data_IF_166445057234
#
_entry.id   IF_166445057234
#
_cell.length_a   1.000
_cell.length_b   1.000
_cell.length_c   1.000
_cell.angle_alpha   90.00
_cell.angle_beta   90.00
_cell.angle_gamma   90.00
#
_symmetry.space_group_name_H-M   'P 1'
#
loop_
_entity.id
_entity.type
_entity.pdbx_description
1 polymer ?
#
# COMPACT_ATOMS: atom_id res chain seq x y z
N UNK A 1 19.70 -24.65 -21.85
CA UNK A 1 18.45 -24.38 -21.34
C UNK A 1 17.87 -23.19 -20.92
N UNK A 2 16.78 -23.49 -21.33
CA UNK A 2 15.84 -22.06 -20.47
C UNK A 2 15.39 -21.62 -19.49
N UNK A 3 16.14 -21.19 -19.15
CA UNK A 3 15.82 -20.47 -17.45
C UNK A 3 14.94 -19.00 -17.60
N UNK A 4 13.91 -18.95 -18.65
CA UNK A 4 13.26 -17.91 -18.79
C UNK A 4 11.41 -18.21 -18.32
N UNK A 5 11.50 -19.41 -17.54
CA UNK A 5 10.04 -19.99 -16.82
C UNK A 5 9.87 -18.94 -15.66
N UNK A 6 11.03 -17.85 -15.39
CA UNK A 6 10.15 -16.79 -14.03
C UNK A 6 8.40 -15.61 -14.50
N UNK A 7 7.46 -16.99 -13.98
CA UNK A 7 6.16 -17.25 -13.94
C UNK A 7 5.73 -15.62 -14.57
N UNK A 8 5.66 -15.95 -16.34
CA UNK A 8 4.80 -15.10 -16.87
C UNK A 8 3.40 -15.04 -16.70
N UNK A 9 3.31 -14.02 -15.49
CA UNK A 9 1.58 -13.89 -14.83
C UNK A 9 0.86 -12.61 -15.70
N UNK A 10 -0.44 -13.61 -15.94
CA UNK A 10 -1.30 -12.29 -16.26
C UNK A 10 -1.25 -10.99 -15.69
N UNK A 11 -2.01 -10.05 -16.62
CA UNK A 11 -2.25 -8.42 -15.57
C UNK A 11 -2.99 -8.90 -14.50
N UNK A 12 -4.02 -9.95 -14.87
CA UNK A 12 -5.32 -10.48 -13.58
C UNK A 12 -4.58 -10.94 -12.76
N UNK A 13 -3.35 -11.85 -13.07
CA UNK A 13 -3.02 -12.83 -12.03
C UNK A 13 -1.84 -11.75 -11.05
N UNK A 14 -1.26 -10.66 -11.37
CA UNK A 14 -0.86 -9.33 -10.80
C UNK A 14 -1.23 -8.88 -10.05
N UNK A 15 -2.67 -8.63 -10.22
CA UNK A 15 -3.56 -7.57 -9.65
C UNK A 15 -4.18 -8.73 -8.58
N UNK A 16 -4.20 -10.18 -8.50
CA UNK A 16 -4.50 -10.91 -7.22
C UNK A 16 -3.15 -10.90 -6.68
N UNK A 17 -1.90 -11.23 -7.09
CA UNK A 17 -1.21 -10.93 -6.00
C UNK A 17 -1.01 -9.50 -5.08
N UNK A 18 -1.40 -8.64 -6.06
CA UNK A 18 -1.07 -7.29 -5.73
C UNK A 18 -2.44 -7.12 -3.95
N UNK A 19 -3.65 -7.57 -4.32
CA UNK A 19 -4.30 -7.26 -3.45
C UNK A 19 -4.06 -9.16 -2.16
N UNK A 20 -3.69 -9.64 -2.37
CA UNK A 20 -3.19 -10.72 -1.39
C UNK A 20 -2.12 -10.25 -0.96
N UNK A 21 -1.35 -9.88 -1.30
CA UNK A 21 0.26 -9.08 -0.13
C UNK A 21 -0.91 -7.81 0.70
N UNK A 22 -1.75 -6.98 -0.31
CA UNK A 22 -1.93 -5.90 0.97
C UNK A 22 -3.37 -6.65 1.81
N UNK A 23 -3.92 -7.58 1.62
CA UNK A 23 -4.89 -8.44 2.52
C UNK A 23 -3.85 -9.36 4.00
N UNK A 24 -3.15 -9.52 3.29
CA UNK A 24 -1.81 -10.10 4.28
C UNK A 24 -1.21 -9.09 4.90
N UNK A 25 -0.75 -7.74 4.41
CA UNK A 25 -0.45 -6.55 5.74
C UNK A 25 -1.81 -6.60 6.12
N UNK A 26 -3.04 -6.53 6.38
CA UNK A 26 -4.14 -5.63 6.72
C UNK A 26 -4.48 -7.45 7.87
N UNK A 27 -4.21 -8.21 7.30
CA UNK A 27 -4.25 -9.41 8.53
C UNK A 27 -3.12 -9.22 9.81
N UNK A 28 -1.62 -9.27 9.74
CA UNK A 28 -0.89 -9.01 10.28
C UNK A 28 -0.92 -7.54 11.14
N UNK A 29 -0.97 -6.54 10.48
CA UNK A 29 -1.67 -5.51 11.14
C UNK A 29 -3.09 -5.68 12.26
N UNK A 30 -4.09 -6.15 11.62
CA UNK A 30 -5.15 -6.68 12.24
C UNK A 30 -4.76 -7.80 13.91
N UNK A 31 -4.01 -8.20 13.89
CA UNK A 31 -3.10 -9.34 14.77
C UNK A 31 -2.16 -8.57 15.87
N UNK A 32 -1.32 -7.47 15.33
CA UNK A 32 -0.76 -6.49 15.93
C UNK A 32 -1.54 -5.55 16.76
N UNK A 33 -2.71 -5.56 16.32
CA UNK A 33 -3.81 -4.66 17.51
C UNK A 33 -4.55 -5.57 18.20
N UNK A 34 -4.87 -6.45 17.72
CA UNK A 34 -5.49 -7.59 18.57
C UNK A 34 -4.51 -7.40 19.56
N UNK A 35 -3.67 -8.00 19.54
CA UNK A 35 -2.52 -8.68 20.68
C UNK A 35 -2.41 -7.17 21.76
N UNK A 36 -2.36 -6.00 20.95
CA UNK A 36 -1.86 -4.82 21.67
C UNK A 36 -3.57 -4.39 22.53
N UNK A 37 -4.69 -4.75 21.96
CA UNK A 37 -5.74 -4.22 22.57
C UNK A 37 -6.41 -5.53 23.60
N UNK A 38 -5.96 -6.59 23.25
CA UNK A 38 -6.56 -7.92 24.07
C UNK A 38 -5.69 -8.20 25.53
N UNK A 39 -4.46 -6.96 25.46
CA UNK A 39 -3.77 -7.15 26.53
C UNK A 39 -4.35 -6.22 27.80
N UNK A 40 -4.63 -4.93 27.17
CA UNK A 40 -5.56 -3.97 27.50
C UNK A 40 -6.81 -4.20 27.99
N UNK A 41 -7.65 -4.76 27.13
CA UNK A 41 -9.04 -4.69 27.22
C UNK A 41 -10.11 -6.01 26.34
N UNK A 42 -10.01 -6.93 27.01
CA UNK A 42 -10.26 -8.36 26.20
C UNK A 42 -11.64 -8.74 25.87
N UNK A 43 -12.37 -7.13 25.65
CA UNK A 43 -14.10 -7.63 24.60
C UNK A 43 -14.05 -7.79 23.70
N UNK A 44 -14.52 -8.85 23.10
CA UNK A 44 -14.16 -9.36 21.88
C UNK A 44 -14.77 -8.85 20.64
N UNK A 45 -15.61 -7.83 20.95
CA UNK A 45 -16.55 -6.55 20.12
C UNK A 45 -15.31 -5.65 19.57
N UNK A 46 -13.99 -5.59 20.66
CA UNK A 46 -13.27 -4.61 20.25
C UNK A 46 -11.98 -5.40 19.22
N UNK A 47 -11.93 -6.50 19.22
CA UNK A 47 -11.12 -6.75 18.28
C UNK A 47 -11.96 -7.15 17.03
N UNK A 48 -13.09 -7.29 16.72
CA UNK A 48 -13.70 -7.20 15.31
C UNK A 48 -14.04 -5.98 15.13
N UNK A 49 -14.15 -4.86 15.92
CA UNK A 49 -13.77 -3.57 15.05
C UNK A 49 -12.60 -3.43 14.70
N UNK A 50 -11.45 -3.79 15.30
CA UNK A 50 -10.11 -3.68 14.97
C UNK A 50 -9.71 -4.26 13.86
N UNK A 51 -10.29 -5.40 13.28
CA UNK A 51 -10.06 -5.95 12.36
C UNK A 51 -10.67 -5.43 11.30
N UNK A 52 -11.64 -5.37 11.42
CA UNK A 52 -12.61 -4.57 9.88
C UNK A 52 -11.82 -3.25 9.75
N UNK A 53 -11.11 -2.33 10.80
CA UNK A 53 -10.66 -1.36 10.72
C UNK A 53 -9.27 -1.21 9.59
N UNK A 54 -8.58 -2.70 10.45
CA UNK A 54 -7.39 -2.81 9.88
C UNK A 54 -7.37 -2.84 8.39
N UNK A 55 -8.43 -4.40 7.89
CA UNK A 55 -9.08 -4.68 6.59
C UNK A 55 -8.83 -3.35 5.95
N UNK A 56 -10.23 -1.90 6.33
CA UNK A 56 -10.50 -0.79 5.31
C UNK A 56 -9.07 -0.30 5.06
N UNK A 57 -8.47 -0.34 5.72
CA UNK A 57 -7.26 1.07 5.50
C UNK A 57 -6.53 0.19 4.88
N UNK A 58 -5.90 -0.57 5.20
CA UNK A 58 -4.93 -1.93 4.11
C UNK A 58 -5.92 -1.94 2.92
N UNK A 59 -6.23 -2.18 2.67
CA UNK A 59 -7.56 -2.31 1.60
C UNK A 59 -8.15 -1.37 0.70
N UNK A 60 -7.80 0.06 0.94
CA UNK A 60 -7.53 1.22 0.73
C UNK A 60 -5.99 1.92 0.11
N UNK A 61 -5.18 1.39 1.17
CA UNK A 61 -3.74 1.42 0.71
C UNK A 61 -3.61 0.40 -0.44
N UNK A 62 -4.20 -0.67 -0.68
CA UNK A 62 -3.72 -1.32 -1.95
C UNK A 62 -4.38 -0.98 -2.74
N UNK A 63 -5.56 0.01 -3.13
CA UNK A 63 -6.01 0.16 -3.96
C UNK A 63 -5.49 1.49 -4.74
N UNK A 64 -5.00 2.41 -3.43
CA UNK A 64 -4.38 3.77 -3.43
C UNK A 64 -2.83 3.33 -4.18
N UNK A 65 -2.18 2.17 -3.73
CA UNK A 65 -0.73 2.37 -4.19
C UNK A 65 -0.43 1.98 -5.76
N UNK A 66 -1.67 1.11 -6.32
CA UNK A 66 -1.50 1.34 -7.85
C UNK A 66 -1.21 2.47 -8.30
N UNK A 67 -2.07 3.79 -7.73
CA UNK A 67 -2.19 5.03 -8.56
C UNK A 67 -0.75 6.04 -8.37
N UNK A 68 -0.15 5.17 -6.90
CA UNK A 68 1.20 6.15 -6.69
C UNK A 68 2.13 4.94 -7.71
N UNK A 69 2.18 3.75 -7.59
CA UNK A 69 2.97 3.42 -8.54
C UNK A 69 3.02 3.77 -10.37
N UNK A 70 1.80 4.43 -10.28
CA UNK A 70 1.29 4.80 -12.12
C UNK A 70 1.97 5.60 -11.69
N UNK A 71 1.55 7.01 -10.80
CA UNK A 71 2.39 8.18 -11.18
C UNK A 71 3.76 7.63 -10.95
N UNK A 72 4.32 7.37 -9.71
CA UNK A 72 5.68 7.18 -9.93
C UNK A 72 6.73 6.78 -11.30
N UNK A 73 6.06 5.81 -12.28
CA UNK A 73 6.26 5.34 -13.65
C UNK A 73 6.26 6.53 -14.39
N UNK A 74 5.29 7.34 -14.35
CA UNK A 74 5.12 8.51 -15.24
C UNK A 74 6.21 9.50 -15.24
N UNK A 75 6.82 9.58 -13.51
CA UNK A 75 7.52 10.70 -12.99
C UNK A 75 8.59 10.15 -13.77
N UNK A 76 9.04 9.18 -13.77
CA UNK A 76 10.51 8.28 -13.40
C UNK A 76 11.71 9.49 -14.30
N UNK A 77 11.13 9.78 -16.00
CA UNK A 77 12.13 9.87 -16.87
C UNK A 77 11.99 11.81 -16.53
N UNK A 78 11.54 12.12 -15.78
CA UNK A 78 11.24 14.13 -15.51
C UNK A 78 12.25 14.62 -14.84
N UNK A 79 12.78 15.53 -14.64
CA UNK A 79 13.32 16.35 -14.23
C UNK A 79 13.16 15.86 -12.80
N UNK A 80 14.51 16.16 -11.68
CA UNK A 80 14.42 16.17 -10.24
C UNK A 80 13.82 17.00 -9.81
N UNK A 81 13.34 18.60 -10.22
CA UNK A 81 12.48 19.24 -10.06
C UNK A 81 10.78 18.79 -10.21
N UNK A 82 10.72 18.12 -10.77
CA UNK A 82 9.32 17.55 -11.48
C UNK A 82 9.25 16.46 -10.23
N UNK A 83 10.00 15.97 -9.98
CA UNK A 83 9.91 14.41 -9.68
C UNK A 83 9.75 15.04 -7.93
N UNK A 84 10.54 16.21 -7.60
CA UNK A 84 10.33 16.33 -5.62
C UNK A 84 9.14 17.23 -5.66
N UNK A 85 8.65 18.35 -6.70
CA UNK A 85 7.52 19.03 -6.32
C UNK A 85 6.28 17.68 -6.49
N UNK A 86 6.18 16.44 -7.19
CA UNK A 86 5.27 15.77 -7.38
C UNK A 86 5.16 14.19 -6.26
N UNK A 87 6.40 14.68 -5.33
CA UNK A 87 6.16 13.84 -4.04
C UNK A 87 5.60 15.08 -3.39
N UNK A 88 5.89 15.84 -2.97
CA UNK A 88 5.77 16.67 -1.92
C UNK A 88 4.24 16.95 -1.85
N UNK A 89 3.66 17.39 -3.58
CA UNK A 89 2.09 17.21 -3.20
C UNK A 89 1.31 15.56 -3.08
N UNK A 90 2.43 14.54 -3.54
CA UNK A 90 1.26 13.12 -3.51
C UNK A 90 1.82 12.98 -1.95
N UNK A 91 2.33 13.81 -1.28
CA UNK A 91 2.16 13.52 0.27
C UNK A 91 1.29 14.24 0.93
N UNK A 92 0.93 15.18 0.84
CA UNK A 92 -0.54 16.20 1.12
C UNK A 92 -1.66 14.91 -0.04
N UNK A 93 -1.70 15.26 -0.99
CA UNK A 93 -2.94 14.50 -1.80
C UNK A 93 -3.00 13.17 -1.22
N UNK A 94 -2.35 12.22 -1.15
CA UNK A 94 -2.56 10.16 -1.06
C UNK A 94 -3.17 10.27 0.58
N UNK A 95 -2.43 11.29 1.11
CA UNK A 95 -2.74 10.92 2.50
C UNK A 95 -4.58 11.59 2.73
N UNK A 96 -4.58 12.28 2.26
CA UNK A 96 -5.99 13.31 2.57
C UNK A 96 -7.14 12.52 1.66
N UNK A 97 -6.58 11.78 0.46
CA UNK A 97 -7.12 10.82 -0.30
C UNK A 97 -7.85 9.47 0.39
N UNK A 98 -6.57 8.97 0.94
CA UNK A 98 -7.03 7.88 1.56
C UNK A 98 -7.79 8.22 2.95
N UNK A 99 -7.66 9.52 3.58
CA UNK A 99 -8.54 9.90 4.78
C UNK A 99 -9.85 9.36 4.72
N UNK A 100 -10.00 10.53 3.62
CA UNK A 100 -11.56 11.01 2.49
C UNK A 100 -12.23 9.34 2.65
N UNK A 101 -11.75 8.59 1.86
CA UNK A 101 -11.88 7.19 1.44
C UNK A 101 -12.39 6.19 2.63
N UNK A 102 -11.29 6.22 3.74
CA UNK A 102 -11.67 5.74 4.96
C UNK A 102 -13.05 6.20 5.51
N UNK A 103 -13.66 7.30 6.03
CA UNK A 103 -13.96 8.37 6.63
C UNK A 103 -15.20 7.82 5.64
N UNK A 104 -15.73 7.40 4.26
CA UNK A 104 -16.54 7.30 3.52
C UNK A 104 -17.29 5.75 4.12
N UNK A 105 -16.26 4.44 3.96
CA UNK A 105 -16.31 3.30 4.38
C UNK A 105 -16.44 3.19 5.55
N UNK A 106 -16.22 4.29 6.41
CA UNK A 106 -16.34 3.74 8.14
C UNK A 106 -17.88 4.51 8.11
N UNK A 107 -18.23 5.34 7.31
CA UNK A 107 -19.26 5.86 7.49
C UNK A 107 -20.64 4.44 7.03
N UNK A 108 -20.39 4.37 6.19
CA UNK A 108 -21.02 3.18 5.33
C UNK A 108 -21.32 2.01 6.03
N UNK A 109 -19.93 1.42 6.82
CA UNK A 109 -19.40 0.62 7.60
C UNK A 109 -20.43 0.85 9.19
N UNK A 110 -20.59 1.74 9.66
CA UNK A 110 -21.38 2.12 10.65
C UNK A 110 -22.56 2.08 10.62
N UNK A 111 -23.11 1.92 9.22
CA UNK A 111 -24.78 1.63 9.04
C UNK A 111 -25.02 0.49 8.71
N UNK A 112 -23.87 -0.29 8.60
CA UNK A 112 -24.17 -2.37 8.54
C UNK A 112 -23.70 -2.56 10.27
N UNK A 113 -23.64 -1.97 11.27
CA UNK A 113 -22.93 -2.47 12.45
C UNK A 113 -23.36 -1.58 13.50
N UNK A 114 -24.54 -1.21 13.00
CA UNK A 114 -25.10 -0.09 14.05
C UNK A 114 -25.21 -0.29 15.42
N UNK A 115 -24.88 -1.08 15.97
CA UNK A 115 -25.13 -1.40 17.08
C UNK A 115 -23.73 -0.94 18.28
N UNK A 116 -22.70 -1.30 17.28
CA UNK A 116 -21.22 -1.56 17.70
C UNK A 116 -20.23 -0.18 17.69
N UNK A 117 -20.39 0.57 16.95
CA UNK A 117 -19.75 1.57 16.64
C UNK A 117 -19.98 2.89 17.04
N UNK A 118 -20.53 3.31 18.14
CA UNK A 118 -20.87 4.38 19.02
C UNK A 118 -19.77 5.57 18.58
N UNK A 119 -19.91 5.97 17.70
CA UNK A 119 -19.27 7.44 16.76
C UNK A 119 -20.55 8.69 17.18
N UNK A 120 -20.21 10.13 17.96
CA UNK A 120 -20.41 10.98 17.71
C UNK A 120 -20.97 11.53 16.70
N UNK A 121 -20.31 11.67 15.51
CA UNK A 121 -19.98 12.10 14.45
C UNK A 121 -20.50 11.38 13.17
N UNK A 122 -21.81 12.72 12.71
CA UNK A 122 -22.93 12.31 11.84
C UNK A 122 -22.53 12.25 10.46
N UNK A 123 -21.17 12.57 10.00
CA UNK A 123 -21.02 13.04 8.45
C UNK A 123 -19.52 12.16 7.94
N UNK A 124 -19.47 11.52 7.15
CA UNK A 124 -17.76 11.43 6.77
C UNK A 124 -16.98 12.74 6.60
N UNK A 125 -17.20 13.95 6.63
CA UNK A 125 -16.48 15.36 6.33
C UNK A 125 -16.36 15.10 8.02
N UNK A 126 -17.10 14.90 9.06
CA UNK A 126 -16.60 15.33 11.00
C UNK A 126 -15.59 14.16 11.12
N UNK A 127 -16.08 12.84 10.54
CA UNK A 127 -14.92 11.92 10.82
C UNK A 127 -13.59 12.03 10.26
N UNK A 128 -13.38 12.85 8.85
CA UNK A 128 -12.02 13.12 8.37
C UNK A 128 -11.37 13.84 8.83
N UNK A 129 -12.16 15.44 9.23
CA UNK A 129 -11.29 16.05 10.28
C UNK A 129 -11.10 16.08 11.29
N UNK A 130 -11.36 15.06 12.33
CA UNK A 130 -11.37 14.38 13.28
C UNK A 130 -10.01 13.64 13.36
N UNK A 131 -10.45 12.59 12.61
CA UNK A 131 -8.70 11.58 11.91
C UNK A 131 -7.61 12.17 11.34
N UNK A 132 -8.09 13.46 10.85
CA UNK A 132 -6.63 14.17 10.16
C UNK A 132 -5.53 14.48 10.49
N UNK A 133 -5.67 15.07 11.97
CA UNK A 133 -4.58 15.35 12.38
C UNK A 133 -4.13 14.24 13.20
N UNK A 134 -4.53 13.14 13.74
CA UNK A 134 -3.94 12.14 14.38
C UNK A 134 -3.10 10.91 12.97
N UNK A 135 -3.98 11.08 11.97
CA UNK A 135 -3.46 10.08 10.62
C UNK A 135 -2.62 10.53 9.80
N UNK A 136 -2.71 12.03 9.54
CA UNK A 136 -1.77 12.79 8.48
C UNK A 136 -0.43 11.91 8.12
N UNK A 137 -0.01 11.54 9.49
CA UNK A 137 1.87 10.97 9.59
C UNK A 137 2.00 9.62 9.09
N UNK A 138 1.08 8.89 9.33
CA UNK A 138 1.06 7.59 9.22
C UNK A 138 0.89 7.31 7.94
N UNK A 139 -0.12 7.93 7.28
CA UNK A 139 -0.64 7.72 5.84
C UNK A 139 0.79 8.61 5.11
N UNK A 140 0.70 9.29 5.27
CA UNK A 140 2.16 10.16 4.84
C UNK A 140 3.50 8.90 4.67
N UNK A 141 3.87 8.50 5.80
CA UNK A 141 4.94 7.22 6.20
C UNK A 141 4.30 6.21 4.87
N UNK A 142 3.31 5.83 5.16
CA UNK A 142 3.04 4.80 3.59
C UNK A 142 3.02 5.21 2.42
N UNK A 143 2.46 6.48 2.31
CA UNK A 143 3.02 7.11 0.92
C UNK A 143 4.38 7.00 0.16
N UNK A 144 5.28 7.11 1.56
CA UNK A 144 6.86 7.15 1.29
C UNK A 144 7.12 5.74 1.37
N UNK A 145 6.82 4.71 1.99
CA UNK A 145 6.93 3.33 1.60
C UNK A 145 6.97 2.99 0.43
N UNK A 146 5.93 3.04 -0.55
CA UNK A 146 4.74 2.76 -1.13
C UNK A 146 5.87 3.54 -2.19
N UNK A 147 6.77 4.89 -2.43
CA UNK A 147 7.33 5.60 -3.09
C UNK A 147 8.59 4.98 -3.39
N UNK A 148 9.13 4.71 -2.28
CA UNK A 148 10.62 3.78 -2.12
C UNK A 148 10.90 2.53 -2.61
N UNK A 149 9.57 1.32 -1.83
CA UNK A 149 9.41 0.54 -2.58
C UNK A 149 9.56 0.38 -3.99
N UNK A 150 8.52 0.92 -4.74
CA UNK A 150 8.81 1.03 -6.59
C UNK A 150 10.21 1.44 -6.98
N UNK A 151 10.90 2.36 -6.38
CA UNK A 151 12.22 2.92 -6.68
C UNK A 151 13.52 1.53 -6.83
N UNK A 152 13.01 0.88 -5.31
CA UNK A 152 14.12 -0.07 -4.84
C UNK A 152 13.59 -1.37 -5.63
N UNK A 153 12.37 -1.76 -6.09
CA UNK A 153 12.16 -2.67 -6.96
C UNK A 153 12.26 -2.42 -8.51
N UNK A 154 12.18 -1.23 -9.36
CA UNK A 154 13.31 -1.16 -10.39
C UNK A 154 14.94 -0.67 -10.27
N UNK A 155 15.15 -0.30 -9.38
CA UNK A 155 16.51 -0.52 -9.17
C UNK A 155 17.27 -1.90 -9.23
N UNK A 156 16.03 -2.99 -7.97
CA UNK A 156 16.62 -4.47 -8.33
C UNK A 156 16.43 -5.06 -9.64
N UNK A 157 15.28 -4.84 -10.52
CA UNK A 157 15.04 -5.37 -11.28
C UNK A 157 16.09 -4.98 -12.76
N UNK A 158 16.80 -3.71 -12.67
CA UNK A 158 17.92 -3.43 -13.40
C UNK A 158 19.58 -4.34 -13.66
N UNK A 159 19.37 -3.96 -12.10
CA UNK A 159 20.49 -4.54 -11.46
C UNK A 159 20.79 -6.56 -11.77
N UNK A 160 19.37 -7.16 -11.84
CA UNK A 160 19.27 -8.53 -11.99
C UNK A 160 19.45 -8.92 -13.63
N UNK A 161 18.74 -7.44 -14.41
CA UNK A 161 18.84 -7.08 -15.59
C UNK A 161 20.33 -7.23 -16.17
N UNK A 162 21.10 -6.51 -15.63
CA UNK A 162 22.38 -6.51 -15.87
C UNK A 162 23.34 -7.64 -15.72
N UNK A 163 22.95 -8.30 -14.65
CA UNK A 163 23.68 -9.41 -14.24
C UNK A 163 23.24 -10.94 -15.28
N UNK A 164 22.07 -10.71 -15.42
CA UNK A 164 21.90 -11.84 -16.39
C UNK A 164 22.40 -11.59 -17.77
N UNK A 165 22.73 -10.32 -18.38
CA UNK A 165 23.07 -10.09 -19.73
C UNK A 165 24.79 -10.13 -19.11
N UNK A 166 25.23 -9.83 -18.58
CA UNK A 166 26.98 -10.39 -17.87
C UNK A 166 27.12 -11.33 -18.26
N UNK A 167 26.36 -12.16 -17.50
CA UNK A 167 26.60 -14.21 -17.42
C UNK A 167 26.33 -14.54 -18.80
N UNK A 168 25.12 -14.52 -19.85
CA UNK A 168 24.90 -14.72 -21.02
C UNK A 168 26.46 -14.13 -22.04
N UNK A 169 27.05 -12.89 -21.90
CA UNK A 169 27.79 -12.32 -22.65
C UNK A 169 29.21 -13.40 -22.53
N UNK A 170 29.56 -13.76 -21.26
CA UNK A 170 30.61 -14.43 -20.19
C UNK A 170 30.84 -15.83 -20.85
N UNK A 171 29.12 -16.49 -20.89
CA UNK A 171 29.09 -17.47 -21.31
C UNK A 171 29.62 -17.68 -22.99
N UNK A 172 28.91 -16.78 -23.82
CA UNK A 172 29.57 -16.57 -24.97
C UNK A 172 30.81 -16.91 -25.60
N UNK A 173 31.69 -15.64 -24.85
CA UNK A 173 32.62 -15.70 -24.75
C UNK A 173 33.65 -16.99 -24.57
N UNK A 174 33.08 -17.41 -23.40
CA UNK A 174 33.84 -19.08 -23.35
C UNK A 174 33.99 -20.26 -24.32
N UNK A 175 32.32 -20.12 -24.68
CA UNK A 175 32.13 -21.14 -26.00
C UNK A 175 32.71 -20.85 -27.42
N UNK A 176 33.11 -19.53 -27.48
CA UNK A 176 33.39 -19.00 -28.61
C UNK A 176 35.21 -19.11 -28.65
N UNK A 177 35.90 -19.35 -27.38
CA UNK A 177 37.20 -19.57 -27.08
C UNK A 177 37.80 -21.76 -27.06
#
# INVERSE_FOLDING_TARGET
>A
MNNSKLFHLTTVQKIGCWFILWSLLGLLQTFRLYYAYNVYNPNILTWQKSAIWAFNEWYLWGLLSLLVIKVVHIIQDKSLIIKISTFITGMIVMPALHLYLYSVVWLWTKNWYYAEIMTSYNSAYEIFIGSYLGKINDNSVAFIFIVVGVYAFNYYRQLFLEKTRIAELNRTLAETK
#
